data_IF_231806333463
#
_entry.id   IF_231806333463
#
_cell.length_a   1.000
_cell.length_b   1.000
_cell.length_c   1.000
_cell.angle_alpha   90.00
_cell.angle_beta   90.00
_cell.angle_gamma   90.00
#
_symmetry.space_group_name_H-M   'P 1'
#
loop_
_entity.id
_entity.type
_entity.pdbx_description
1 polymer ?
#
# COMPACT_ATOMS: atom_id res chain seq x y z
N UNK A 1 -47.95 -62.70 -16.05
CA UNK A 1 -47.91 -62.47 -14.51
C UNK A 1 -46.55 -61.73 -14.31
N UNK A 2 -46.45 -60.87 -13.70
CA UNK A 2 -45.31 -60.08 -12.72
C UNK A 2 -44.73 -59.33 -13.37
N UNK A 3 -45.12 -58.11 -14.22
CA UNK A 3 -45.04 -56.79 -14.45
C UNK A 3 -44.81 -56.15 -12.52
N UNK A 4 -43.80 -56.39 -12.21
CA UNK A 4 -43.47 -55.78 -10.85
C UNK A 4 -42.48 -55.07 -10.82
N UNK A 5 -42.48 -53.57 -10.14
CA UNK A 5 -41.80 -52.47 -9.26
C UNK A 5 -40.24 -52.73 -9.36
N UNK A 6 -39.81 -51.41 -10.51
CA UNK A 6 -38.21 -51.04 -10.70
C UNK A 6 -38.76 -49.71 -11.12
N UNK A 7 -39.25 -49.09 -10.19
CA UNK A 7 -39.60 -47.55 -10.32
C UNK A 7 -39.62 -46.97 -9.04
N UNK A 8 -37.84 -46.95 -8.38
CA UNK A 8 -37.85 -46.45 -7.63
C UNK A 8 -35.92 -46.04 -7.21
N UNK A 9 -35.03 -46.06 -7.75
CA UNK A 9 -34.00 -45.43 -7.52
C UNK A 9 -32.90 -44.77 -8.65
N UNK A 10 -33.53 -43.66 -8.85
CA UNK A 10 -32.85 -42.83 -9.81
C UNK A 10 -33.21 -41.42 -9.48
N UNK A 11 -32.81 -41.04 -8.00
CA UNK A 11 -32.83 -39.82 -7.22
C UNK A 11 -32.03 -39.64 -6.18
N UNK A 12 -31.03 -40.28 -6.36
CA UNK A 12 -29.53 -39.73 -5.18
C UNK A 12 -28.52 -40.05 -5.95
N UNK A 13 -28.16 -39.18 -6.65
CA UNK A 13 -26.87 -38.95 -7.75
C UNK A 13 -26.52 -37.77 -8.41
N UNK A 14 -27.29 -36.97 -7.72
CA UNK A 14 -26.77 -35.93 -8.85
C UNK A 14 -27.24 -33.91 -7.75
N UNK A 15 -26.11 -34.49 -6.51
CA UNK A 15 -26.36 -33.13 -5.69
C UNK A 15 -24.87 -32.79 -5.43
N UNK A 16 -23.92 -33.35 -5.57
CA UNK A 16 -22.40 -33.27 -5.31
C UNK A 16 -21.78 -32.81 -5.95
N UNK A 17 -21.66 -31.79 -6.39
CA UNK A 17 -20.20 -31.55 -7.55
C UNK A 17 -20.34 -30.13 -7.58
N UNK A 18 -20.85 -29.28 -7.28
CA UNK A 18 -20.94 -27.36 -6.82
C UNK A 18 -20.53 -26.76 -6.30
N UNK A 19 -19.90 -27.42 -4.97
CA UNK A 19 -19.56 -26.42 -4.06
C UNK A 19 -17.56 -26.53 -4.08
N UNK A 20 -16.70 -26.41 -5.15
CA UNK A 20 -15.61 -26.08 -5.04
C UNK A 20 -14.67 -25.00 -6.28
N UNK A 21 -15.82 -24.53 -6.54
CA UNK A 21 -15.48 -23.01 -7.29
C UNK A 21 -15.28 -22.04 -6.17
N UNK A 22 -14.86 -22.28 -5.10
CA UNK A 22 -14.05 -21.30 -4.22
C UNK A 22 -13.13 -20.68 -5.25
N UNK A 23 -13.58 -19.39 -5.51
CA UNK A 23 -12.72 -18.42 -5.88
C UNK A 23 -11.60 -18.19 -5.39
N UNK A 24 -10.16 -18.88 -5.51
CA UNK A 24 -8.92 -18.81 -5.61
C UNK A 24 -8.48 -17.49 -6.44
N UNK A 25 -8.76 -16.49 -6.16
CA UNK A 25 -8.94 -15.42 -6.75
C UNK A 25 -7.64 -15.07 -6.19
N UNK A 26 -6.65 -15.19 -6.68
CA UNK A 26 -5.15 -14.02 -6.61
C UNK A 26 -5.07 -12.73 -6.26
N UNK A 27 -4.51 -11.67 -5.57
CA UNK A 27 -4.98 -10.89 -5.70
C UNK A 27 -4.64 -10.87 -7.00
N UNK A 28 -4.51 -9.19 -7.69
CA UNK A 28 -3.86 -8.57 -9.06
C UNK A 28 -3.03 -8.34 -8.15
N UNK A 29 -1.45 -8.93 -9.14
CA UNK A 29 -0.40 -8.08 -8.69
C UNK A 29 -0.23 -6.55 -9.51
N UNK A 30 0.15 -6.19 -8.83
CA UNK A 30 -0.09 -4.62 -9.15
C UNK A 30 1.90 -4.04 -9.18
N UNK A 31 2.61 -3.01 -9.80
CA UNK A 31 3.69 -3.01 -9.73
C UNK A 31 3.79 -0.95 -9.37
N UNK A 32 3.94 -0.55 -8.62
CA UNK A 32 4.30 1.04 -8.01
C UNK A 32 5.91 1.44 -8.34
N UNK A 33 6.13 2.83 -8.69
CA UNK A 33 7.34 3.39 -8.31
C UNK A 33 7.28 4.06 -7.43
N UNK A 34 8.09 3.17 -6.26
CA UNK A 34 8.53 4.08 -4.92
C UNK A 34 9.89 5.14 -4.92
N UNK A 35 9.72 6.89 -4.70
CA UNK A 35 10.48 7.75 -4.76
C UNK A 35 11.30 8.10 -3.09
N UNK A 36 11.76 8.48 -2.75
CA UNK A 36 11.88 8.52 -1.36
C UNK A 36 13.31 9.73 -1.29
N UNK A 37 13.10 10.64 -1.49
CA UNK A 37 13.86 12.31 -1.55
C UNK A 37 13.80 12.93 -0.19
N UNK A 38 15.21 13.05 0.71
CA UNK A 38 15.43 14.36 1.19
C UNK A 38 15.94 15.26 1.08
N UNK A 39 17.11 15.93 0.88
CA UNK A 39 17.82 17.00 0.89
C UNK A 39 18.36 17.27 -0.48
N UNK A 40 18.66 15.72 -1.33
CA UNK A 40 18.87 16.26 -3.05
C UNK A 40 18.16 15.61 -3.82
N UNK A 41 17.34 16.30 -4.65
CA UNK A 41 16.44 15.70 -5.11
C UNK A 41 16.82 14.74 -7.15
N UNK A 42 18.36 14.86 -6.76
CA UNK A 42 19.51 14.12 -8.23
C UNK A 42 19.74 13.01 -7.24
N UNK A 43 20.03 12.84 -6.58
CA UNK A 43 20.47 11.30 -5.40
C UNK A 43 19.39 11.39 -4.33
N UNK A 44 18.43 10.83 -4.87
CA UNK A 44 17.28 9.72 -3.87
C UNK A 44 17.76 9.02 -2.98
N UNK A 45 17.06 8.85 -1.77
CA UNK A 45 17.34 7.67 -1.04
C UNK A 45 17.09 6.23 -1.84
N UNK A 46 15.94 6.25 -2.10
CA UNK A 46 15.59 5.27 -3.21
C UNK A 46 14.88 5.90 -4.18
N UNK A 47 14.80 4.94 -5.45
CA UNK A 47 14.49 5.16 -6.57
C UNK A 47 13.74 3.85 -7.00
N UNK A 48 12.96 2.86 -6.86
CA UNK A 48 12.49 1.41 -7.15
C UNK A 48 11.05 1.21 -7.54
N UNK A 49 10.63 -0.08 -8.40
CA UNK A 49 9.82 -0.22 -8.68
C UNK A 49 9.57 -1.92 -7.51
N UNK A 50 8.02 -1.34 -7.22
CA UNK A 50 7.63 -1.97 -5.79
C UNK A 50 6.58 -2.67 -6.81
N UNK A 51 6.79 -4.11 -6.06
CA UNK A 51 5.59 -5.11 -6.66
C UNK A 51 4.83 -5.46 -5.59
N UNK A 52 3.37 -5.41 -5.54
CA UNK A 52 2.47 -5.91 -4.37
C UNK A 52 1.13 -6.98 -4.99
N UNK A 53 1.17 -7.63 -4.08
CA UNK A 53 0.27 -8.66 -4.71
C UNK A 53 -1.22 -8.87 -3.35
N UNK A 54 -1.97 -7.70 -3.39
CA UNK A 54 -2.93 -7.25 -2.26
C UNK A 54 -4.22 -7.00 -3.28
N UNK A 55 -4.98 -7.44 -2.63
CA UNK A 55 -6.82 -6.77 -2.96
C UNK A 55 -7.31 -5.09 -2.78
N UNK A 56 -6.31 -4.17 -2.29
CA UNK A 56 -6.22 -3.11 -1.86
C UNK A 56 -5.38 -2.44 -1.35
N UNK A 57 -4.02 -2.82 -2.35
CA UNK A 57 -3.02 -2.00 -1.43
C UNK A 57 -2.63 -0.76 -1.49
N UNK A 58 -2.16 -0.16 -0.54
CA UNK A 58 -2.10 1.40 0.43
C UNK A 58 -0.42 1.85 0.06
N UNK A 59 -0.65 2.84 0.08
CA UNK A 59 0.67 3.94 -0.10
C UNK A 59 1.74 3.23 1.12
N UNK A 60 1.05 3.04 2.30
CA UNK A 60 2.07 2.55 3.52
C UNK A 60 2.32 0.99 3.24
N UNK A 61 1.87 0.07 2.85
CA UNK A 61 1.89 -0.84 2.27
C UNK A 61 3.19 -0.87 0.92
N UNK A 62 3.37 -0.09 0.12
CA UNK A 62 4.14 0.02 -0.72
C UNK A 62 5.61 0.78 -0.20
N UNK A 63 5.10 1.64 0.48
CA UNK A 63 6.63 2.13 1.26
C UNK A 63 6.84 1.03 2.40
N UNK A 64 6.59 0.19 2.56
CA UNK A 64 7.25 -0.89 4.31
C UNK A 64 7.36 -1.89 3.08
N UNK A 65 6.82 -2.10 2.06
CA UNK A 65 7.89 -3.19 1.00
C UNK A 65 8.68 -2.42 0.26
N UNK A 66 9.03 -1.93 0.00
CA UNK A 66 10.19 -1.03 -0.68
C UNK A 66 11.28 -0.37 0.00
N UNK A 67 11.07 -0.51 1.43
CA UNK A 67 12.09 -0.09 2.12
C UNK A 67 12.60 -1.52 2.81
N UNK A 68 12.02 -2.50 2.86
CA UNK A 68 12.28 -3.53 3.44
C UNK A 68 13.41 -4.56 2.77
N UNK A 69 12.54 -4.56 1.01
CA UNK A 69 13.81 -4.83 0.03
C UNK A 69 15.28 -4.42 -0.07
N UNK A 70 14.78 -3.13 0.00
CA UNK A 70 16.09 -2.13 0.08
C UNK A 70 16.63 -1.64 1.40
N UNK A 71 16.85 -2.45 2.45
CA UNK A 71 16.94 -2.44 3.72
C UNK A 71 17.20 -0.77 4.47
N UNK A 72 16.27 -0.14 3.63
CA UNK A 72 15.48 1.39 4.78
C UNK A 72 15.29 1.24 5.51
N UNK A 73 16.20 2.13 6.74
CA UNK A 73 15.44 2.28 7.79
C UNK A 73 13.96 3.01 8.55
N UNK A 74 12.71 2.76 9.05
CA UNK A 74 12.43 3.73 9.04
C UNK A 74 11.72 3.75 10.55
N UNK A 75 10.89 4.51 10.87
CA UNK A 75 9.52 4.25 11.82
C UNK A 75 8.29 4.93 11.51
N UNK A 76 7.44 4.34 11.62
CA UNK A 76 6.01 4.69 11.91
C UNK A 76 5.39 5.37 12.87
N UNK A 77 4.73 6.10 12.85
CA UNK A 77 3.74 7.22 14.12
C UNK A 77 2.78 6.32 14.96
N UNK A 78 2.54 6.94 15.90
CA UNK A 78 2.23 5.87 17.17
C UNK A 78 1.05 5.14 16.54
N UNK A 79 -0.13 5.76 15.75
CA UNK A 79 -0.91 4.97 15.17
C UNK A 79 -0.62 4.24 14.07
N UNK A 80 0.26 4.21 13.85
CA UNK A 80 0.89 3.06 12.66
C UNK A 80 0.26 3.22 10.91
N UNK A 81 -0.34 4.81 11.11
CA UNK A 81 -0.88 5.00 9.80
C UNK A 81 -0.44 5.80 8.67
N UNK A 82 0.60 6.26 9.35
CA UNK A 82 1.84 6.66 8.70
C UNK A 82 3.10 6.99 9.03
N UNK A 83 4.59 7.06 7.77
CA UNK A 83 5.73 7.52 7.99
C UNK A 83 5.81 8.52 9.01
N UNK A 84 7.02 8.30 10.22
CA UNK A 84 7.22 9.68 10.68
C UNK A 84 8.86 9.72 10.16
N UNK A 85 9.71 8.72 10.55
CA UNK A 85 11.34 8.95 10.59
C UNK A 85 11.48 8.50 9.32
N UNK A 86 12.92 8.54 8.56
CA UNK A 86 12.94 7.86 6.92
C UNK A 86 14.44 7.76 7.51
N UNK A 87 15.36 6.82 7.36
CA UNK A 87 17.39 7.00 8.08
C UNK A 87 17.11 7.86 9.10
N UNK A 88 18.51 8.96 8.53
CA UNK A 88 18.13 9.94 9.84
C UNK A 88 17.83 10.54 9.59
N UNK A 89 16.54 11.35 8.84
CA UNK A 89 15.73 12.29 8.62
C UNK A 89 14.30 12.22 9.38
N UNK A 90 14.15 13.02 10.50
CA UNK A 90 13.08 13.01 11.32
C UNK A 90 12.39 14.06 11.67
N UNK A 91 10.93 14.00 12.08
CA UNK A 91 9.65 15.11 12.62
C UNK A 91 10.88 16.16 13.51
N UNK A 92 10.66 17.14 13.10
CA UNK A 92 11.20 17.89 14.27
C UNK A 92 10.31 19.58 13.93
N UNK A 93 10.86 20.55 15.04
CA UNK A 93 10.66 21.53 14.96
C UNK A 93 11.85 22.36 15.34
N UNK A 94 12.51 23.24 14.62
CA UNK A 94 13.49 23.78 14.45
C UNK A 94 13.77 25.43 15.50
N UNK A 95 14.87 25.74 15.91
CA UNK A 95 14.67 27.02 16.48
C UNK A 95 14.13 28.47 16.00
N UNK A 96 13.90 28.24 14.54
CA UNK A 96 13.35 29.52 13.70
C UNK A 96 11.93 29.19 13.97
N UNK A 97 11.43 28.04 14.51
CA UNK A 97 9.75 27.65 14.55
C UNK A 97 9.45 26.57 12.88
N UNK A 98 10.39 26.58 12.39
CA UNK A 98 10.07 25.76 10.99
C UNK A 98 9.76 24.27 11.06
N UNK A 99 9.02 23.73 10.78
CA UNK A 99 8.67 23.09 10.63
C UNK A 99 8.98 21.16 9.34
N UNK A 100 9.72 20.61 10.19
CA UNK A 100 10.47 19.33 9.11
C UNK A 100 9.32 18.06 9.51
N UNK A 101 9.41 18.05 7.88
CA UNK A 101 8.62 16.63 8.27
C UNK A 101 8.98 15.69 6.72
N UNK A 102 8.25 14.23 7.04
CA UNK A 102 7.75 13.76 5.76
C UNK A 102 6.72 14.11 4.76
N UNK A 103 6.28 14.51 3.95
CA UNK A 103 5.03 14.25 3.17
C UNK A 103 5.21 13.52 1.88
N UNK A 104 3.79 12.85 1.30
CA UNK A 104 3.71 11.90 0.36
C UNK A 104 3.07 12.51 -0.74
N UNK A 105 2.90 12.25 -1.91
CA UNK A 105 2.38 12.38 -3.25
C UNK A 105 2.06 11.08 -3.98
N UNK A 106 0.67 10.91 -4.83
CA UNK A 106 0.08 10.20 -5.33
C UNK A 106 0.51 10.81 -6.84
N UNK A 107 1.23 10.19 -7.57
CA UNK A 107 1.15 10.79 -9.51
C UNK A 107 1.30 12.42 -9.38
N UNK A 108 2.21 13.17 -8.50
CA UNK A 108 2.55 14.38 -8.07
C UNK A 108 1.22 15.36 -7.20
N UNK A 109 0.03 14.37 -6.97
CA UNK A 109 -1.27 14.91 -6.57
C UNK A 109 -0.65 14.69 -4.81
N UNK A 110 -0.79 15.56 -4.01
CA UNK A 110 -1.10 15.70 -2.47
C UNK A 110 -2.16 14.67 -2.38
N UNK A 111 -2.10 13.31 -1.30
CA UNK A 111 -3.27 12.76 -0.87
C UNK A 111 -4.34 13.11 -0.30
N UNK A 112 -5.98 12.69 -0.14
CA UNK A 112 -6.90 13.38 0.23
C UNK A 112 -6.72 13.04 1.40
N UNK A 113 -6.03 12.07 2.37
CA UNK A 113 -6.05 12.24 3.95
C UNK A 113 -4.19 11.93 3.69
N UNK A 114 -3.77 12.27 4.72
CA UNK A 114 -2.86 12.42 5.20
C UNK A 114 -2.04 11.35 6.08
N UNK A 115 -2.92 9.93 5.97
CA UNK A 115 -2.69 9.03 6.79
C UNK A 115 -2.36 8.07 5.28
N UNK A 116 -1.12 7.21 5.31
CA UNK A 116 -0.81 6.69 4.36
C UNK A 116 -1.28 5.27 4.15
N UNK A 117 -1.63 5.01 5.41
CA UNK A 117 -2.36 3.52 5.37
C UNK A 117 -4.01 3.46 4.71
N UNK A 118 -4.47 4.26 4.07
CA UNK A 118 -6.00 4.27 3.77
C UNK A 118 -5.65 4.96 2.23
N UNK A 119 -4.67 5.64 1.95
CA UNK A 119 -4.77 5.91 0.80
C UNK A 119 -4.39 5.03 -0.32
N UNK A 120 -5.06 4.66 -1.14
CA UNK A 120 -5.27 2.95 -1.95
C UNK A 120 -4.41 3.66 -3.23
N UNK A 121 -3.67 3.02 -4.02
CA UNK A 121 -2.93 2.53 -5.35
C UNK A 121 -2.69 2.09 -6.16
N UNK A 122 -2.74 2.20 -7.21
CA UNK A 122 -3.55 1.42 -8.44
C UNK A 122 -1.61 0.48 -9.19
N UNK A 123 -1.77 -0.12 -10.14
CA UNK A 123 -0.71 -0.47 -11.04
C UNK A 123 -0.31 0.59 -11.98
N UNK A 124 1.17 1.30 -12.33
CA UNK A 124 1.90 2.20 -12.43
C UNK A 124 1.68 3.61 -12.01
N UNK A 125 1.31 3.06 -10.68
CA UNK A 125 1.49 4.37 -9.79
C UNK A 125 2.82 5.06 -9.65
N UNK A 126 3.18 6.38 -9.42
CA UNK A 126 4.45 6.69 -8.76
C UNK A 126 3.66 7.39 -7.39
N UNK A 127 4.57 7.06 -6.24
CA UNK A 127 4.57 7.62 -5.12
C UNK A 127 6.55 8.54 -4.79
N UNK A 128 5.83 9.49 -4.36
CA UNK A 128 6.83 10.26 -3.86
C UNK A 128 6.68 10.61 -2.51
N UNK A 129 7.73 9.97 -1.75
CA UNK A 129 7.89 10.45 -0.21
C UNK A 129 9.04 12.01 -0.26
N UNK A 130 8.76 12.71 0.23
CA UNK A 130 9.46 14.23 0.10
C UNK A 130 10.09 15.21 1.50
N UNK A 131 11.39 14.64 2.20
CA UNK A 131 11.22 15.14 3.06
C UNK A 131 11.35 16.92 3.13
N UNK A 132 10.50 17.47 3.68
CA UNK A 132 9.62 19.36 3.95
C UNK A 132 9.98 19.92 4.54
N UNK A 133 10.20 21.46 4.68
CA UNK A 133 10.24 21.97 5.88
C UNK A 133 8.86 23.26 5.56
N UNK A 134 8.46 23.49 6.28
CA UNK A 134 7.02 24.23 6.37
C UNK A 134 7.07 25.48 7.71
N UNK A 135 7.12 26.69 7.11
CA UNK A 135 6.83 27.82 7.77
C UNK A 135 5.55 28.11 8.18
N UNK A 136 4.96 27.74 9.86
CA UNK A 136 3.84 28.01 9.95
C UNK A 136 2.88 29.38 10.01
N UNK A 137 3.97 30.11 10.32
CA UNK A 137 4.14 31.55 10.47
C UNK A 137 3.88 32.36 9.08
N UNK A 138 4.52 32.03 7.85
CA UNK A 138 4.50 32.20 6.61
C UNK A 138 2.61 31.80 5.97
N UNK A 139 2.15 31.48 6.41
CA UNK A 139 1.14 30.26 6.17
C UNK A 139 -0.64 31.26 6.47
N UNK A 140 -0.39 32.10 7.90
CA UNK A 140 -1.12 32.74 8.62
C UNK A 140 -1.70 34.11 7.96
#
# INVERSE_FOLDING_TARGET
MKLTRILTLMIVGVFFVLALASCSATAPEIKVTLRIVADDPENPILDTEVTLQSENPTVLEAFQEGCFVNEISYTLTDAEDSVKDITDYKDYTDENGLVHYWMYYINDVEPTSGKANVNPIADGDVILYEYVTFDPEAAA
#
